data_IF_354411109481
#
_entry.id   IF_354411109481
#
_cell.length_a   1.000
_cell.length_b   1.000
_cell.length_c   1.000
_cell.angle_alpha   90.00
_cell.angle_beta   90.00
_cell.angle_gamma   90.00
#
_symmetry.space_group_name_H-M   'P 1'
#
loop_
_entity.id
_entity.type
_entity.pdbx_description
1 polymer ?
#
# COMPACT_ATOMS: atom_id res chain seq x y z
N UNK A 1 70.98 -6.35 41.06
CA UNK A 1 69.85 -5.63 39.88
C UNK A 1 69.56 -6.70 38.94
N UNK A 2 67.96 -5.95 38.54
CA UNK A 2 67.66 -7.26 38.45
C UNK A 2 66.98 -7.95 36.75
N UNK A 3 66.58 -8.84 36.60
CA UNK A 3 65.22 -9.22 35.60
C UNK A 3 65.84 -9.25 33.86
N UNK A 4 66.08 -10.36 33.42
CA UNK A 4 65.14 -10.18 31.82
C UNK A 4 65.53 -11.25 30.90
N UNK A 5 64.97 -12.22 30.89
CA UNK A 5 65.00 -13.40 30.44
C UNK A 5 64.32 -13.51 28.97
N UNK A 6 65.11 -12.94 27.96
CA UNK A 6 64.24 -13.04 26.79
C UNK A 6 63.67 -14.35 26.05
N UNK A 7 62.53 -14.44 26.12
CA UNK A 7 61.29 -15.71 25.63
C UNK A 7 61.05 -14.75 24.25
N UNK A 8 61.38 -15.68 23.09
CA UNK A 8 61.03 -15.44 21.68
C UNK A 8 59.40 -15.66 21.66
N UNK A 9 58.81 -14.42 21.91
CA UNK A 9 57.33 -14.65 21.40
C UNK A 9 56.89 -14.45 20.26
N UNK A 10 56.62 -15.70 19.86
CA UNK A 10 55.84 -16.39 18.85
C UNK A 10 54.42 -15.50 18.85
N UNK A 11 54.59 -14.59 17.66
CA UNK A 11 52.85 -14.18 17.66
C UNK A 11 52.03 -14.91 16.84
N UNK A 12 50.78 -15.18 17.46
CA UNK A 12 49.68 -15.96 16.42
C UNK A 12 48.94 -15.18 15.57
N UNK A 13 49.16 -15.31 14.76
CA UNK A 13 48.41 -14.84 13.21
C UNK A 13 47.16 -14.97 13.05
N UNK A 14 46.66 -13.23 13.89
CA UNK A 14 44.91 -13.49 13.77
C UNK A 14 44.42 -13.67 12.40
N UNK A 15 44.15 -14.95 12.02
CA UNK A 15 43.41 -15.42 11.06
C UNK A 15 41.82 -14.63 11.22
N UNK A 16 40.72 -14.12 10.40
CA UNK A 16 38.98 -14.10 10.94
C UNK A 16 38.59 -14.97 10.60
N UNK A 17 37.50 -15.82 11.83
CA UNK A 17 37.08 -17.21 12.14
C UNK A 17 36.20 -16.62 10.23
N UNK A 18 36.53 -17.51 9.16
CA UNK A 18 35.76 -17.86 7.80
C UNK A 18 34.40 -17.77 8.68
N UNK A 19 33.61 -16.99 8.17
CA UNK A 19 31.98 -17.72 8.28
C UNK A 19 31.61 -18.90 7.54
N UNK A 20 30.77 -20.37 8.51
CA UNK A 20 30.91 -21.10 7.85
C UNK A 20 29.53 -20.82 6.91
N UNK A 21 30.46 -20.99 5.14
CA UNK A 21 30.14 -21.53 4.14
C UNK A 21 28.99 -22.41 4.45
N UNK A 22 27.75 -22.48 4.80
CA UNK A 22 26.28 -22.93 4.78
C UNK A 22 25.91 -23.05 3.42
N UNK A 23 26.37 -23.59 2.68
CA UNK A 23 25.56 -23.65 1.38
C UNK A 23 23.88 -24.55 1.53
N UNK A 24 23.26 -23.60 1.18
CA UNK A 24 21.67 -24.15 1.20
C UNK A 24 21.14 -23.20 0.09
N UNK A 25 21.13 -24.01 -0.59
CA UNK A 25 20.03 -23.43 -1.99
C UNK A 25 18.48 -22.84 -1.29
N UNK A 26 18.09 -22.03 -1.19
CA UNK A 26 17.14 -21.35 -0.85
C UNK A 26 17.10 -19.73 -1.32
N UNK A 27 17.42 -19.55 -2.28
CA UNK A 27 17.18 -18.14 -2.59
C UNK A 27 15.67 -17.85 -3.12
N UNK A 28 15.10 -17.61 -2.56
CA UNK A 28 13.54 -17.17 -2.79
C UNK A 28 12.88 -17.58 -3.74
N UNK A 29 12.03 -19.08 -3.61
CA UNK A 29 10.91 -19.08 -4.48
C UNK A 29 10.14 -18.04 -3.75
N UNK A 30 9.99 -16.72 -4.59
CA UNK A 30 9.25 -15.85 -4.00
C UNK A 30 7.48 -16.07 -4.28
N UNK A 31 7.17 -16.28 -3.13
CA UNK A 31 5.58 -16.28 -3.20
C UNK A 31 4.77 -15.73 -4.20
N UNK A 32 4.30 -17.00 -4.98
CA UNK A 32 3.69 -16.28 -6.25
C UNK A 32 2.31 -15.72 -6.14
N UNK A 33 1.97 -15.91 -4.74
CA UNK A 33 0.20 -16.13 -4.54
C UNK A 33 0.43 -14.27 -4.95
N UNK A 34 -1.13 -13.78 -5.40
CA UNK A 34 -1.08 -12.62 -5.61
C UNK A 34 -1.42 -11.95 -4.38
N UNK A 35 -1.09 -10.43 -3.87
CA UNK A 35 -1.16 -9.67 -3.14
C UNK A 35 -2.48 -8.94 -3.26
N UNK A 36 -2.88 -8.85 -1.86
CA UNK A 36 -4.48 -7.90 -1.58
C UNK A 36 -4.36 -7.02 -1.63
N UNK A 37 -4.61 -5.87 -2.30
CA UNK A 37 -4.87 -4.14 -1.94
C UNK A 37 -5.32 -3.95 -1.29
N UNK A 38 -5.25 -2.70 -0.43
CA UNK A 38 -6.55 -2.44 0.31
C UNK A 38 -6.53 -1.06 0.27
N UNK A 39 -7.35 -0.04 0.65
CA UNK A 39 -8.05 1.45 0.08
C UNK A 39 -8.87 1.32 1.18
N UNK A 40 -9.19 2.07 2.15
CA UNK A 40 -9.76 2.80 3.05
C UNK A 40 -10.58 4.26 2.37
N UNK A 41 -11.30 4.51 2.10
CA UNK A 41 -11.86 5.71 1.76
C UNK A 41 -13.44 5.87 1.70
N UNK A 42 -13.84 7.60 2.25
CA UNK A 42 -15.21 8.07 2.36
C UNK A 42 -15.63 8.93 0.60
N UNK A 43 -16.40 9.49 1.11
CA UNK A 43 -16.74 10.34 -0.09
C UNK A 43 -16.07 11.73 -0.62
N UNK A 44 -14.99 11.81 0.24
CA UNK A 44 -14.54 13.09 -0.22
C UNK A 44 -12.78 12.58 -0.90
N UNK A 45 -12.51 11.55 -0.77
CA UNK A 45 -11.50 10.72 -0.74
C UNK A 45 -11.30 9.14 -1.65
N UNK A 46 -12.44 9.32 -2.34
CA UNK A 46 -12.67 8.26 -2.89
C UNK A 46 -11.37 8.00 -4.24
N UNK A 47 -10.86 7.11 -4.99
CA UNK A 47 -9.58 6.54 -5.58
C UNK A 47 -10.32 5.08 -6.42
N UNK A 48 -10.88 4.61 -5.62
CA UNK A 48 -10.89 3.00 -6.63
C UNK A 48 -12.40 2.69 -6.45
N UNK A 49 -12.66 2.61 -7.94
CA UNK A 49 -13.40 2.23 -8.28
C UNK A 49 -13.86 0.75 -8.57
N UNK A 50 -14.97 0.19 -8.08
CA UNK A 50 -14.86 -1.46 -8.58
C UNK A 50 -16.00 -2.28 -9.29
N UNK A 51 -16.21 -2.82 -10.34
CA UNK A 51 -17.44 -2.57 -11.15
C UNK A 51 -18.32 -3.55 -10.67
N UNK A 52 -18.93 -4.29 -11.49
CA UNK A 52 -20.21 -5.35 -11.15
C UNK A 52 -19.05 -6.93 -11.34
N UNK A 53 -18.20 -6.97 -12.19
CA UNK A 53 -17.72 -7.91 -12.63
C UNK A 53 -16.57 -7.93 -11.16
N UNK A 54 -15.96 -7.31 -10.58
CA UNK A 54 -14.76 -7.66 -9.75
C UNK A 54 -13.94 -6.59 -10.08
N UNK A 55 -14.03 -6.13 -11.34
CA UNK A 55 -12.66 -5.38 -11.52
C UNK A 55 -12.33 -4.64 -10.73
N UNK A 56 -11.37 -3.92 -10.17
CA UNK A 56 -10.77 -2.45 -9.56
C UNK A 56 -10.35 -1.83 -10.39
N UNK A 57 -10.68 -0.50 -10.04
CA UNK A 57 -9.67 0.70 -11.11
C UNK A 57 -9.46 2.29 -10.03
N UNK A 58 -8.25 2.01 -10.18
CA UNK A 58 -7.66 3.16 -9.17
C UNK A 58 -6.84 4.68 -10.04
N UNK A 59 -7.90 5.65 -9.54
CA UNK A 59 -7.75 7.04 -10.42
C UNK A 59 -6.81 7.68 -9.34
N UNK A 60 -6.17 8.64 -10.17
CA UNK A 60 -5.12 9.67 -9.99
C UNK A 60 -6.10 11.07 -8.77
N UNK A 61 -6.89 11.58 -9.40
CA UNK A 61 -7.82 12.35 -9.06
C UNK A 61 -9.02 12.52 -8.71
N UNK A 62 -9.61 12.81 -7.52
CA UNK A 62 -10.71 12.33 -6.95
C UNK A 62 -10.97 14.27 -7.11
N UNK A 63 -12.26 15.12 -8.02
CA UNK A 63 -12.86 16.30 -7.19
C UNK A 63 -13.77 15.88 -5.88
N UNK A 64 -13.26 16.31 -5.12
CA UNK A 64 -14.20 16.43 -3.57
C UNK A 64 -15.71 16.79 -3.68
N UNK A 65 -15.18 17.80 -3.98
CA UNK A 65 -16.50 19.02 -4.56
C UNK A 65 -17.62 18.41 -5.58
N UNK A 66 -16.80 17.53 -6.67
CA UNK A 66 -17.72 17.39 -7.65
C UNK A 66 -17.96 16.16 -7.40
N UNK A 67 -17.52 15.02 -6.67
CA UNK A 67 -17.79 13.47 -6.48
C UNK A 67 -17.59 13.15 -7.91
N UNK A 68 -16.19 13.31 -8.37
CA UNK A 68 -16.28 12.74 -9.89
C UNK A 68 -14.60 12.66 -9.73
N UNK A 69 -14.68 11.27 -9.79
CA UNK A 69 -13.45 11.05 -10.73
C UNK A 69 -12.29 11.71 -11.93
N UNK A 70 -11.86 12.68 -12.06
CA UNK A 70 -11.74 13.36 -13.77
C UNK A 70 -10.68 12.34 -14.20
N UNK A 71 -10.79 11.30 -14.97
CA UNK A 71 -10.41 10.61 -16.00
C UNK A 71 -10.06 12.10 -17.07
N UNK A 72 -8.45 12.21 -17.64
CA UNK A 72 -7.87 12.48 -18.80
C UNK A 72 -7.87 14.18 -18.02
N UNK A 73 -7.06 14.52 -16.70
CA UNK A 73 -6.07 15.55 -16.23
C UNK A 73 -4.67 14.98 -16.46
N UNK A 74 -4.07 14.61 -18.06
CA UNK A 74 -2.57 14.40 -18.04
C UNK A 74 -1.50 15.32 -18.34
N UNK A 75 -2.04 16.34 -18.59
CA UNK A 75 -1.01 17.92 -19.09
C UNK A 75 -0.35 18.20 -18.20
N UNK A 76 -0.62 18.09 -16.71
CA UNK A 76 0.01 18.10 -15.65
C UNK A 76 0.98 17.28 -14.71
N UNK A 77 2.29 17.21 -14.41
CA UNK A 77 3.34 16.40 -13.36
C UNK A 77 2.05 16.27 -12.61
N UNK A 78 2.52 15.02 -11.92
CA UNK A 78 1.34 14.42 -10.96
C UNK A 78 1.96 15.16 -9.69
N UNK A 79 0.97 15.74 -9.02
CA UNK A 79 1.18 16.48 -7.31
C UNK A 79 1.37 15.29 -6.56
N UNK A 80 1.79 15.64 -5.18
CA UNK A 80 1.80 14.87 -3.98
C UNK A 80 0.57 14.34 -3.91
N UNK A 81 -0.71 15.34 -4.17
CA UNK A 81 -1.97 15.12 -3.72
C UNK A 81 -2.66 14.35 -4.96
N UNK A 82 -2.16 14.31 -6.13
CA UNK A 82 -2.87 13.25 -7.36
C UNK A 82 -2.63 11.88 -7.12
N UNK A 83 -1.78 11.57 -5.47
CA UNK A 83 -1.42 9.95 -5.24
C UNK A 83 -2.48 9.53 -4.81
N UNK A 84 -2.95 8.14 -5.13
CA UNK A 84 -3.63 6.58 -4.18
C UNK A 84 -3.14 6.24 -3.32
N UNK A 85 -3.22 6.51 -1.89
CA UNK A 85 -2.65 6.15 -1.30
C UNK A 85 -2.97 4.63 -1.01
N UNK A 86 -2.40 3.39 -1.42
CA UNK A 86 -2.62 2.11 -1.06
C UNK A 86 -1.59 1.54 -0.21
N UNK A 87 -2.86 0.13 0.47
CA UNK A 87 -2.02 -0.58 1.90
C UNK A 87 -2.00 -1.71 1.08
N UNK A 88 -0.27 -2.65 0.80
CA UNK A 88 0.01 -4.19 0.43
C UNK A 88 -0.06 -4.91 1.30
N UNK A 89 -1.06 -5.69 1.31
CA UNK A 89 -1.14 -7.39 2.06
C UNK A 89 -1.13 -6.97 3.40
N UNK A 90 -1.57 -6.02 4.16
CA UNK A 90 -1.49 -5.71 5.45
C UNK A 90 -3.34 -4.89 5.69
N UNK A 91 -3.75 -6.52 6.19
CA UNK A 91 -5.28 -6.29 6.21
C UNK A 91 -5.62 -5.28 7.60
N UNK A 92 -4.65 -5.73 8.83
CA UNK A 92 -4.94 -5.29 9.91
C UNK A 92 -4.34 -3.40 10.32
N UNK A 93 -3.47 -3.28 9.10
CA UNK A 93 -3.69 -1.31 9.38
C UNK A 93 -4.26 -1.05 8.73
N UNK A 94 -5.08 -1.71 7.87
CA UNK A 94 -6.12 -0.80 6.99
C UNK A 94 -7.62 -1.02 7.80
N UNK A 95 -7.87 -1.92 8.36
CA UNK A 95 -9.18 -1.96 9.71
C UNK A 95 -9.14 -1.11 10.58
N UNK A 96 -7.50 -1.03 11.35
CA UNK A 96 -7.21 0.28 11.94
C UNK A 96 -7.49 1.56 11.44
N UNK A 97 -6.75 1.97 10.24
CA UNK A 97 -7.37 3.22 9.82
C UNK A 97 -8.64 3.52 9.63
N UNK A 98 -9.63 2.69 9.49
CA UNK A 98 -10.93 2.64 8.80
C UNK A 98 -11.63 2.79 10.63
N UNK A 99 -11.52 2.03 11.75
CA UNK A 99 -11.58 2.70 12.80
C UNK A 99 -11.41 3.84 13.18
N UNK A 100 -10.21 4.12 12.94
CA UNK A 100 -9.69 5.82 12.91
C UNK A 100 -10.70 6.89 12.24
N UNK A 101 -11.37 6.79 11.38
CA UNK A 101 -11.76 7.46 10.60
C UNK A 101 -13.53 7.57 10.70
N UNK A 102 -13.83 6.38 11.56
CA UNK A 102 -15.15 6.20 12.43
C UNK A 102 -15.27 7.26 13.49
N UNK A 103 -13.87 7.25 14.29
CA UNK A 103 -13.97 7.62 15.38
C UNK A 103 -13.53 9.60 14.89
N UNK A 104 -13.61 9.65 14.00
CA UNK A 104 -13.16 10.94 13.61
C UNK A 104 -14.49 11.58 12.79
N UNK A 105 -15.57 10.75 12.89
CA UNK A 105 -16.91 10.93 12.52
C UNK A 105 -16.89 10.83 11.26
N UNK A 106 -16.44 9.92 9.83
CA UNK A 106 -16.26 9.65 9.17
C UNK A 106 -16.87 8.26 8.62
N UNK A 107 -18.13 8.33 9.01
CA UNK A 107 -19.31 6.84 9.14
C UNK A 107 -19.24 6.15 7.91
N UNK A 108 -19.02 7.56 6.70
CA UNK A 108 -19.27 6.76 5.28
C UNK A 108 -17.69 6.27 4.83
N UNK A 109 -17.21 6.32 5.60
CA UNK A 109 -16.11 5.27 4.97
C UNK A 109 -16.04 4.08 4.71
N UNK A 110 -15.45 3.62 3.98
CA UNK A 110 -15.98 2.28 3.79
C UNK A 110 -14.23 1.68 3.36
N UNK A 111 -14.20 0.36 3.12
CA UNK A 111 -12.87 -0.07 3.00
C UNK A 111 -12.75 -0.87 1.94
N UNK A 112 -12.02 -0.89 0.65
CA UNK A 112 -12.07 -1.42 -0.24
C UNK A 112 -10.77 -2.49 -0.73
N UNK A 113 -10.89 -3.75 -1.23
CA UNK A 113 -10.24 -4.69 -1.72
C UNK A 113 -10.19 -5.27 -2.93
N UNK A 114 -8.97 -5.79 -3.59
CA UNK A 114 -8.76 -6.03 -4.79
C UNK A 114 -7.03 -7.06 -4.68
N UNK A 115 -7.01 -7.64 -5.81
CA UNK A 115 -6.07 -8.14 -5.71
C UNK A 115 -4.95 -8.05 -7.19
N UNK A 116 -3.68 -7.99 -7.01
CA UNK A 116 -2.46 -7.40 -7.96
C UNK A 116 -1.83 -9.03 -7.73
N UNK A 117 -0.76 -9.34 -8.84
CA UNK A 117 0.34 -10.60 -9.35
C UNK A 117 1.22 -10.29 -8.21
N UNK A 118 1.90 -10.75 -7.63
CA UNK A 118 2.91 -10.56 -6.74
C UNK A 118 4.11 -9.46 -7.09
N UNK A 119 4.17 -9.71 -9.11
CA UNK A 119 5.38 -8.92 -9.50
C UNK A 119 5.10 -7.54 -9.65
N UNK A 120 3.68 -7.37 -9.34
CA UNK A 120 3.05 -6.21 -9.80
C UNK A 120 3.56 -5.25 -8.28
N UNK A 121 3.12 -5.78 -7.04
CA UNK A 121 3.80 -5.65 -5.61
C UNK A 121 5.18 -5.20 -5.50
N UNK A 122 5.98 -6.38 -6.01
CA UNK A 122 7.38 -6.08 -5.58
C UNK A 122 8.06 -4.72 -6.27
N UNK A 123 7.47 -5.14 -7.90
CA UNK A 123 7.42 -3.81 -8.75
C UNK A 123 8.11 -2.43 -8.09
N UNK A 124 6.25 -1.92 -7.32
CA UNK A 124 6.04 -0.80 -6.46
C UNK A 124 6.94 -0.66 -5.20
N UNK A 125 7.22 -1.80 -4.56
CA UNK A 125 7.86 -1.68 -3.40
C UNK A 125 9.47 -1.30 -3.48
N UNK A 126 10.25 -2.42 -4.72
CA UNK A 126 11.66 -1.65 -4.91
C UNK A 126 11.87 -0.95 -5.47
N UNK A 127 10.69 0.02 -6.27
CA UNK A 127 10.95 1.57 -6.79
C UNK A 127 10.51 2.64 -5.59
N UNK A 128 9.88 2.45 -4.36
CA UNK A 128 9.49 2.95 -3.86
C UNK A 128 10.83 3.92 -2.82
N UNK A 129 10.34 4.99 -2.50
CA UNK A 129 11.41 6.37 -2.39
C UNK A 129 10.99 6.50 -0.73
N UNK A 130 11.45 7.02 0.39
CA UNK A 130 10.93 7.46 1.03
C UNK A 130 10.52 8.83 0.41
N UNK A 131 9.09 9.50 1.61
CA UNK A 131 8.72 10.38 1.34
C UNK A 131 9.39 11.77 1.17
N UNK A 132 10.75 11.90 1.92
CA UNK A 132 11.67 13.21 2.24
C UNK A 132 12.45 12.95 0.76
N UNK A 133 12.99 11.87 0.40
CA UNK A 133 13.01 12.27 -1.19
C UNK A 133 12.18 12.67 -2.15
N UNK A 134 11.28 11.96 -2.17
CA UNK A 134 10.50 12.79 -3.35
C UNK A 134 9.93 14.15 -2.93
N UNK A 135 10.58 14.58 -2.30
CA UNK A 135 10.57 16.53 -1.91
C UNK A 135 11.78 16.93 -3.17
N UNK A 136 12.63 16.13 -3.69
CA UNK A 136 13.88 16.02 -4.34
C UNK A 136 13.59 16.57 -5.87
N UNK A 137 14.23 17.58 -6.43
CA UNK A 137 13.50 17.90 -8.07
C UNK A 137 13.84 16.08 -8.47
N UNK A 138 13.39 16.02 -9.52
CA UNK A 138 12.98 15.26 -10.57
C UNK A 138 12.76 13.15 -9.72
N UNK A 139 12.31 13.60 -8.88
CA UNK A 139 12.00 12.53 -8.35
C UNK A 139 10.78 12.37 -7.41
N UNK A 140 9.37 13.46 -7.75
CA UNK A 140 8.25 13.66 -7.77
C UNK A 140 7.72 12.08 -8.59
N UNK A 141 7.91 11.87 -9.73
CA UNK A 141 7.38 11.05 -10.35
C UNK A 141 7.53 9.87 -9.92
N UNK A 142 8.02 9.08 -8.17
CA UNK A 142 8.54 7.80 -8.10
C UNK A 142 7.51 7.36 -6.82
N UNK A 143 7.04 5.83 -7.25
CA UNK A 143 5.93 5.69 -5.80
C UNK A 143 6.81 6.02 -4.58
N UNK A 144 5.99 6.72 -3.34
CA UNK A 144 6.77 6.88 -2.16
C UNK A 144 6.12 5.69 -1.16
N UNK A 145 7.01 5.31 -0.17
CA UNK A 145 6.74 4.87 1.10
C UNK A 145 6.02 5.51 2.05
N UNK A 146 4.80 5.58 2.64
CA UNK A 146 3.75 6.29 3.86
C UNK A 146 4.00 5.61 4.63
N UNK A 147 4.06 6.20 5.80
CA UNK A 147 3.67 5.95 7.24
C UNK A 147 4.48 4.35 7.91
N UNK A 148 5.36 4.59 6.70
CA UNK A 148 6.59 3.37 7.44
C UNK A 148 6.75 2.97 8.73
N UNK A 149 6.68 3.69 10.17
CA UNK A 149 6.51 3.67 11.20
C UNK A 149 5.33 2.69 11.70
N UNK A 150 4.38 2.87 11.24
CA UNK A 150 2.80 2.04 11.29
C UNK A 150 2.35 0.77 10.86
N UNK A 151 3.65 0.30 9.82
CA UNK A 151 3.25 -0.88 8.95
C UNK A 151 4.17 -1.17 7.15
N UNK A 152 4.65 -2.07 7.29
CA UNK A 152 5.17 -2.37 5.61
C UNK A 152 4.36 -2.22 4.82
N UNK A 153 4.71 -1.87 3.22
CA UNK A 153 3.74 -1.98 2.32
C UNK A 153 2.39 -0.56 1.84
N UNK A 154 3.18 0.41 2.92
CA UNK A 154 2.16 1.62 2.58
C UNK A 154 2.87 2.30 1.33
N UNK A 155 1.99 2.19 0.34
CA UNK A 155 2.47 3.22 -0.59
C UNK A 155 1.83 4.29 -1.59
N UNK A 156 2.05 5.66 -1.66
CA UNK A 156 1.74 6.80 -2.29
C UNK A 156 1.84 6.18 -4.19
N UNK A 157 1.38 5.72 -4.85
CA UNK A 157 1.42 5.66 -6.00
C UNK A 157 1.43 6.86 -7.23
N UNK A 158 2.43 6.48 -8.32
CA UNK A 158 2.69 7.72 -8.82
C UNK A 158 1.97 7.34 -10.16
N UNK A 159 1.75 8.12 -11.45
CA UNK A 159 1.26 7.43 -12.50
C UNK A 159 1.85 6.12 -13.11
N UNK A 160 3.17 5.84 -13.44
CA UNK A 160 3.12 4.61 -13.74
C UNK A 160 3.01 3.28 -12.72
N UNK A 161 3.00 3.65 -11.40
CA UNK A 161 2.64 2.34 -10.56
C UNK A 161 0.67 2.19 -10.58
N UNK A 162 0.31 3.41 -10.79
CA UNK A 162 -1.31 3.10 -11.04
C UNK A 162 -1.70 2.36 -12.28
N UNK A 163 -0.88 2.76 -13.22
CA UNK A 163 -1.34 2.02 -14.55
C UNK A 163 -1.03 0.63 -14.47
N UNK A 164 -0.29 0.31 -14.10
CA UNK A 164 0.68 -0.84 -13.44
C UNK A 164 -0.13 -1.44 -12.62
N UNK A 165 -1.05 -1.38 -11.80
CA UNK A 165 -1.90 -1.72 -11.01
C UNK A 165 -3.18 -2.03 -11.37
N UNK A 166 -3.75 -0.78 -12.46
CA UNK A 166 -4.94 -0.96 -12.81
C UNK A 166 -4.89 -1.87 -14.23
N UNK A 167 -3.74 -2.03 -15.14
CA UNK A 167 -3.52 -3.38 -15.71
C UNK A 167 -2.78 -4.89 -15.32
N UNK A 168 -2.93 -4.99 -14.26
CA UNK A 168 -2.94 -6.53 -13.36
C UNK A 168 -3.39 -6.67 -12.51
N UNK A 169 -4.51 -5.35 -11.94
CA UNK A 169 -5.84 -5.63 -11.32
C UNK A 169 -6.11 -7.23 -11.70
N UNK A 170 -6.41 -8.10 -11.05
CA UNK A 170 -7.02 -9.23 -11.20
C UNK A 170 -8.57 -8.86 -11.25
N UNK A 171 -9.39 -9.28 -12.73
CA UNK A 171 -10.64 -9.36 -12.16
C UNK A 171 -11.43 -10.50 -11.71
N UNK A 172 -12.35 -10.14 -10.98
CA UNK A 172 -13.21 -10.89 -10.26
C UNK A 172 -12.88 -10.62 -8.00
N UNK A 173 -11.82 -10.17 -8.34
CA UNK A 173 -11.55 -10.19 -6.87
C UNK A 173 -12.08 -8.46 -6.01
N UNK A 174 -12.21 -7.63 -6.97
CA UNK A 174 -12.36 -6.24 -6.10
C UNK A 174 -13.59 -6.50 -5.84
N UNK A 175 -13.91 -5.92 -4.26
CA UNK A 175 -14.91 -5.95 -3.21
C UNK A 175 -14.90 -4.73 -2.17
N UNK A 176 -16.05 -4.28 -1.58
CA UNK A 176 -16.12 -4.18 -0.50
C UNK A 176 -16.18 -4.72 0.77
N UNK A 177 -15.01 -4.68 1.44
CA UNK A 177 -15.09 -5.29 2.96
C UNK A 177 -15.68 -4.13 4.03
N UNK A 178 -17.20 -4.72 4.16
CA UNK A 178 -17.97 -4.07 5.15
C UNK A 178 -17.24 -4.69 6.21
N UNK A 179 -16.51 -4.64 7.05
CA UNK A 179 -16.55 -4.50 9.09
C UNK A 179 -17.76 -4.83 9.68
N UNK A 180 -18.70 -5.64 9.75
CA UNK A 180 -19.97 -5.87 9.78
C UNK A 180 -20.77 -4.30 10.12
N UNK A 181 -22.49 -4.95 9.89
CA UNK A 181 -23.10 -3.91 9.71
C UNK A 181 -24.20 -3.85 11.30
N UNK A 182 -23.36 -2.98 12.14
CA UNK A 182 -24.28 -1.92 13.39
C UNK A 182 -23.32 -0.78 13.47
N UNK A 183 -24.02 -0.12 13.17
CA UNK A 183 -24.92 1.45 13.77
C UNK A 183 -25.72 2.09 12.73
N UNK A 184 -26.92 1.99 13.19
CA UNK A 184 -28.51 2.67 12.89
C UNK A 184 -28.16 3.14 11.13
N UNK A 185 -28.76 2.37 10.64
CA UNK A 185 -30.08 2.35 9.46
C UNK A 185 -31.15 1.60 10.24
N UNK A 186 -32.12 2.16 11.02
CA UNK A 186 -33.72 1.66 11.52
C UNK A 186 -33.99 0.90 10.46
N UNK A 187 -34.66 -0.15 10.18
CA UNK A 187 -35.11 -0.87 9.24
C UNK A 187 -36.49 -0.37 8.42
N UNK A 188 -36.94 0.48 8.80
CA UNK A 188 -37.84 1.59 8.71
C UNK A 188 -37.22 2.65 7.26
N UNK A 189 -36.55 2.76 7.01
CA UNK A 189 -35.77 3.55 6.38
C UNK A 189 -35.75 2.85 4.82
N UNK A 190 -35.41 1.54 5.23
CA UNK A 190 -35.33 0.74 3.17
C UNK A 190 -36.39 0.44 3.02
N UNK A 191 -37.21 0.72 3.65
CA UNK A 191 -38.85 -0.06 2.60
C UNK A 191 -39.44 1.81 2.38
N UNK A 192 -39.17 3.11 2.86
CA UNK A 192 -39.70 4.12 2.66
C UNK A 192 -38.95 4.77 1.45
N UNK A 193 -37.69 4.43 1.00
CA UNK A 193 -37.05 4.49 -0.26
C UNK A 193 -37.57 3.60 -1.65
N UNK A 194 -37.82 2.45 -1.38
CA UNK A 194 -38.03 1.66 -2.55
C UNK A 194 -39.30 1.85 -2.84
N UNK A 195 -39.94 2.84 -2.29
CA UNK A 195 -41.49 3.19 -2.68
C UNK A 195 -41.27 4.71 -3.36
N UNK A 196 -39.60 5.61 -3.09
CA UNK A 196 -39.79 7.01 -4.33
C UNK A 196 -39.56 6.50 -5.49
N UNK A 197 -39.50 5.28 -5.05
CA UNK A 197 -39.06 4.47 -6.88
C UNK A 197 -39.82 3.71 -7.44
N UNK A 198 -41.26 3.53 -7.51
CA UNK A 198 -42.53 3.44 -7.89
C UNK A 198 -43.05 4.64 -8.80
#
# INVERSE_FOLDING_TARGET
>A
MGKGIRGGFRTPSFTPPSKPSTSGGAEAAKDKRPVTVYRVEGPDNQRVSINDAGKAHVTKSFNSHKNQSTPHRYDKPMSYQDRAFLNFGDRARAEEFLATRHDQGHTQTVMKAFEVPRDTFEKIRDSAIPESAAKQYGKEHLPIAVDVNKGDNQFGLNWDSLKRVNETSIPGTGRIERTKPDMLMLPEVSDAVQDLFK
#
